data_IF_171928959791
#
_entry.id   IF_171928959791
#
_cell.length_a   1.000
_cell.length_b   1.000
_cell.length_c   1.000
_cell.angle_alpha   90.00
_cell.angle_beta   90.00
_cell.angle_gamma   90.00
#
_symmetry.space_group_name_H-M   'P 1'
#
loop_
_entity.id
_entity.type
_entity.pdbx_description
1 polymer ?
#
# COMPACT_ATOMS: atom_id res chain seq x y z
N UNK A 1 8.12 34.53 -18.77
CA UNK A 1 6.99 34.34 -18.26
C UNK A 1 7.00 33.97 -16.51
N UNK A 2 7.80 32.65 -16.53
CA UNK A 2 8.32 32.35 -15.17
C UNK A 2 8.14 33.51 -14.32
N UNK A 3 9.01 34.49 -14.44
CA UNK A 3 9.53 35.33 -13.34
C UNK A 3 8.32 36.40 -13.55
N UNK A 4 7.50 36.42 -14.18
CA UNK A 4 6.09 37.34 -13.54
C UNK A 4 5.13 36.77 -13.11
N UNK A 5 5.27 34.80 -12.99
CA UNK A 5 4.51 34.42 -11.61
C UNK A 5 5.49 34.12 -10.52
N UNK A 6 6.23 34.31 -10.72
CA UNK A 6 7.54 34.06 -9.35
C UNK A 6 7.06 35.67 -8.66
N UNK A 7 6.93 36.34 -9.10
CA UNK A 7 6.11 37.90 -8.18
C UNK A 7 4.87 37.52 -7.52
N UNK A 8 4.12 36.96 -7.97
CA UNK A 8 2.55 36.54 -7.35
C UNK A 8 2.45 35.67 -6.26
N UNK A 9 3.29 34.69 -6.35
CA UNK A 9 3.40 33.55 -5.21
C UNK A 9 4.13 33.97 -4.13
N UNK A 10 3.93 33.59 -2.95
CA UNK A 10 5.14 34.23 -1.52
C UNK A 10 6.11 32.94 -1.44
N UNK A 11 6.66 31.73 -1.94
CA UNK A 11 7.36 31.07 -2.34
C UNK A 11 8.84 31.27 -2.70
N UNK A 12 9.05 32.68 -2.43
CA UNK A 12 10.57 33.45 -3.12
C UNK A 12 10.95 33.34 -1.52
N UNK A 13 11.87 32.28 -1.20
CA UNK A 13 13.05 32.18 0.16
C UNK A 13 13.72 30.75 0.50
N UNK A 14 13.23 29.58 -0.09
CA UNK A 14 14.06 28.38 -0.16
C UNK A 14 14.66 28.07 -1.33
N UNK A 15 15.99 27.50 -1.59
CA UNK A 15 16.71 26.49 -2.59
C UNK A 15 16.13 25.15 -2.69
N UNK A 16 15.15 25.27 -1.83
CA UNK A 16 13.94 24.06 -2.59
C UNK A 16 13.20 24.30 -3.35
N UNK A 17 12.62 25.59 -3.29
CA UNK A 17 11.23 25.96 -4.26
C UNK A 17 11.73 26.45 -5.71
N UNK A 18 13.43 26.73 -5.86
CA UNK A 18 13.87 27.07 -7.30
C UNK A 18 14.05 26.01 -7.54
N UNK A 19 14.46 24.51 -6.90
CA UNK A 19 14.61 23.09 -7.36
C UNK A 19 12.94 22.65 -8.08
N UNK A 20 11.64 23.31 -7.51
CA UNK A 20 10.74 22.54 -7.72
C UNK A 20 10.56 23.07 -9.06
N UNK A 21 10.69 24.29 -9.09
CA UNK A 21 10.10 25.43 -10.36
C UNK A 21 10.35 25.13 -11.62
N UNK A 22 11.52 23.91 -11.74
CA UNK A 22 12.35 23.63 -12.98
C UNK A 22 11.78 22.36 -13.32
N UNK A 23 10.81 21.61 -12.21
CA UNK A 23 10.39 20.28 -12.21
C UNK A 23 8.60 20.76 -12.76
N UNK A 24 8.27 21.74 -12.48
CA UNK A 24 7.07 21.93 -12.91
C UNK A 24 6.55 22.42 -14.37
N UNK A 25 7.42 22.81 -15.30
CA UNK A 25 7.27 23.16 -16.39
C UNK A 25 7.06 24.85 -16.15
N UNK A 26 5.71 24.54 -17.52
CA UNK A 26 5.35 25.92 -17.72
C UNK A 26 3.38 25.87 -17.35
N UNK A 27 3.21 25.01 -16.33
CA UNK A 27 2.07 24.69 -15.27
C UNK A 27 2.07 26.10 -14.75
N UNK A 28 0.73 26.32 -14.38
CA UNK A 28 0.09 27.24 -13.41
C UNK A 28 0.43 26.73 -12.36
N UNK A 29 1.04 27.47 -11.12
CA UNK A 29 0.83 27.47 -9.84
C UNK A 29 -0.56 28.29 -9.11
N UNK A 30 -1.73 27.79 -8.26
CA UNK A 30 -2.46 28.11 -8.27
C UNK A 30 -3.07 28.25 -6.62
N UNK A 31 -1.83 27.32 -5.95
CA UNK A 31 -2.15 27.46 -4.18
C UNK A 31 -0.41 26.99 -3.65
N UNK A 32 -0.61 26.80 -2.23
CA UNK A 32 0.41 26.67 -1.55
C UNK A 32 1.43 25.62 -1.78
N UNK A 33 0.27 24.74 -1.63
CA UNK A 33 0.33 23.09 -1.76
C UNK A 33 0.06 22.58 -0.16
N UNK A 34 0.49 21.22 -0.21
CA UNK A 34 0.58 20.49 1.07
C UNK A 34 1.83 20.53 1.86
N UNK A 35 2.95 21.18 1.42
CA UNK A 35 4.20 20.95 2.05
C UNK A 35 5.05 22.34 1.72
N UNK A 36 3.68 23.34 1.19
CA UNK A 36 4.77 24.38 0.57
C UNK A 36 5.62 24.84 -0.57
N UNK A 37 5.37 23.34 -1.38
CA UNK A 37 6.03 23.28 -2.67
C UNK A 37 4.84 23.64 -3.82
N UNK A 38 5.39 23.95 -4.71
CA UNK A 38 4.60 23.50 -6.30
C UNK A 38 4.70 22.25 -7.07
N UNK A 39 3.59 21.34 -6.13
CA UNK A 39 3.96 20.04 -6.35
C UNK A 39 2.39 19.80 -6.92
N UNK A 40 1.91 18.78 -7.81
CA UNK A 40 1.14 18.26 -8.24
C UNK A 40 0.96 16.75 -7.93
N UNK A 41 0.04 16.58 -6.82
CA UNK A 41 -0.90 15.09 -6.58
C UNK A 41 -2.35 14.64 -6.76
N UNK A 42 -2.86 13.64 -7.10
CA UNK A 42 -4.10 13.52 -6.88
C UNK A 42 -4.47 12.74 -5.27
N UNK A 43 -4.52 13.37 -4.40
CA UNK A 43 -4.80 13.00 -2.92
C UNK A 43 -6.80 13.38 -2.55
N UNK A 44 -6.91 12.39 -1.77
CA UNK A 44 -8.45 12.37 -1.38
C UNK A 44 -8.35 13.66 -0.34
N UNK A 45 -7.43 13.23 0.37
CA UNK A 45 -7.10 14.31 1.86
C UNK A 45 -6.57 15.87 1.41
N UNK A 46 -6.11 15.63 0.37
CA UNK A 46 -5.76 17.18 0.03
C UNK A 46 -6.19 17.57 -2.07
N UNK A 47 -7.48 17.96 -1.63
CA UNK A 47 -8.27 18.11 -3.07
C UNK A 47 -7.62 18.96 -4.06
N UNK A 48 -7.34 20.12 -3.70
CA UNK A 48 -6.71 21.12 -4.74
C UNK A 48 -5.07 21.04 -4.11
N UNK A 49 -4.24 20.35 -5.41
CA UNK A 49 -3.19 20.86 -5.08
C UNK A 49 -2.91 22.10 -5.77
N UNK A 50 -1.52 22.36 -5.70
CA UNK A 50 -1.05 23.52 -5.49
C UNK A 50 -0.65 23.74 -7.31
N UNK A 51 -0.72 22.96 -7.98
CA UNK A 51 -0.38 23.64 -9.04
C UNK A 51 -1.58 23.27 -10.20
N UNK A 52 -1.78 23.23 -11.14
CA UNK A 52 -2.68 22.88 -12.53
C UNK A 52 -2.23 21.38 -12.86
N UNK A 53 -2.55 20.28 -13.08
CA UNK A 53 -2.44 19.11 -13.89
C UNK A 53 -1.61 19.37 -15.44
N UNK A 54 -2.13 20.24 -16.56
CA UNK A 54 -1.91 20.46 -17.62
C UNK A 54 -1.15 22.13 -17.76
N UNK A 55 0.02 22.40 -18.50
CA UNK A 55 0.40 22.90 -18.97
C UNK A 55 -0.92 24.13 -19.63
N UNK A 56 -0.31 24.88 -19.91
CA UNK A 56 -1.48 26.23 -20.10
C UNK A 56 -1.45 26.22 -21.77
N UNK A 57 -2.58 25.69 -22.69
CA UNK A 57 -2.49 25.76 -23.51
C UNK A 57 -3.75 27.01 -24.62
N UNK A 58 -3.63 27.44 -25.41
CA UNK A 58 -3.94 28.24 -25.96
C UNK A 58 -5.63 28.21 -26.07
N UNK A 59 -6.13 26.77 -26.54
CA UNK A 59 -7.68 26.37 -26.06
C UNK A 59 -8.03 26.52 -24.48
N UNK A 60 -7.41 26.32 -23.64
CA UNK A 60 -7.38 26.28 -22.11
C UNK A 60 -7.49 27.44 -21.96
N UNK A 61 -6.40 28.35 -22.56
CA UNK A 61 -7.11 29.95 -21.97
C UNK A 61 -7.87 30.59 -22.17
N UNK A 62 -8.41 30.12 -23.37
CA UNK A 62 -9.31 30.80 -23.59
C UNK A 62 -10.35 30.60 -22.85
N UNK A 63 -10.70 29.18 -22.63
CA UNK A 63 -11.49 28.52 -21.97
C UNK A 63 -11.73 29.01 -20.43
N UNK A 64 -10.32 29.53 -19.96
CA UNK A 64 -10.11 30.27 -18.72
C UNK A 64 -11.43 31.56 -18.58
N UNK A 65 -10.50 32.26 -20.13
CA UNK A 65 -11.21 33.94 -19.91
C UNK A 65 -13.10 33.68 -20.15
N UNK A 66 -13.39 32.27 -20.79
CA UNK A 66 -14.59 31.97 -20.47
C UNK A 66 -15.39 31.98 -19.02
N UNK A 67 -14.58 31.36 -18.59
CA UNK A 67 -14.56 30.68 -16.77
C UNK A 67 -14.27 31.65 -15.97
N UNK A 68 -14.33 33.10 -16.54
CA UNK A 68 -14.23 34.33 -15.71
C UNK A 68 -15.71 34.50 -15.68
N UNK A 69 -16.57 34.42 -16.80
CA UNK A 69 -18.19 34.70 -16.89
C UNK A 69 -19.01 33.86 -16.09
N UNK A 70 -20.56 33.93 -16.80
CA UNK A 70 -21.07 32.77 -16.03
C UNK A 70 -21.32 31.44 -17.02
N UNK A 71 -21.10 30.61 -15.57
CA UNK A 71 -21.11 29.30 -15.63
C UNK A 71 -22.39 28.53 -16.48
N UNK A 72 -23.29 29.34 -16.65
CA UNK A 72 -24.45 28.82 -17.17
C UNK A 72 -25.06 28.76 -18.36
N UNK A 73 -23.60 29.63 -18.81
CA UNK A 73 -23.20 29.85 -20.76
C UNK A 73 -21.80 28.60 -21.17
N UNK A 74 -21.26 27.79 -20.16
CA UNK A 74 -20.40 26.97 -20.21
C UNK A 74 -20.89 25.88 -20.59
N UNK A 75 -20.71 24.82 -21.91
CA UNK A 75 -21.60 23.96 -22.27
C UNK A 75 -20.53 22.18 -21.56
N UNK A 76 -21.29 21.38 -21.30
CA UNK A 76 -20.35 20.15 -20.00
C UNK A 76 -19.35 20.04 -20.30
N UNK A 77 -19.11 20.14 -21.35
CA UNK A 77 -17.75 19.73 -22.60
C UNK A 77 -17.09 20.75 -21.88
N UNK A 78 -16.96 21.95 -22.32
CA UNK A 78 -15.90 23.01 -21.59
C UNK A 78 -15.50 22.68 -20.15
N UNK A 79 -16.84 22.68 -19.77
CA UNK A 79 -16.57 22.38 -18.05
C UNK A 79 -15.50 21.00 -17.55
N UNK A 80 -15.69 19.52 -18.92
CA UNK A 80 -15.31 18.92 -18.42
C UNK A 80 -13.87 18.85 -19.23
N UNK A 81 -13.37 19.49 -19.94
CA UNK A 81 -11.91 19.87 -20.38
C UNK A 81 -10.87 21.00 -19.36
N UNK A 82 -11.77 22.10 -18.86
CA UNK A 82 -11.46 22.30 -17.64
C UNK A 82 -11.01 21.87 -16.32
N UNK A 83 -11.89 21.08 -16.31
CA UNK A 83 -11.90 20.08 -15.14
C UNK A 83 -10.26 19.24 -15.17
N UNK A 84 -10.14 18.14 -16.83
CA UNK A 84 -9.00 17.44 -17.38
C UNK A 84 -7.77 18.54 -17.32
N UNK A 85 -7.94 19.83 -17.92
CA UNK A 85 -7.12 20.30 -17.48
C UNK A 85 -6.20 20.47 -15.84
N UNK A 86 -7.21 21.18 -15.16
CA UNK A 86 -6.71 21.28 -13.69
C UNK A 86 -6.67 20.35 -13.11
N UNK A 87 -6.87 18.94 -13.22
CA UNK A 87 -6.98 17.53 -12.58
C UNK A 87 -6.80 16.67 -13.57
N UNK A 88 -5.65 15.41 -12.96
CA UNK A 88 -5.33 14.96 -14.02
C UNK A 88 -6.61 13.48 -13.64
N UNK A 89 -6.76 13.02 -12.22
CA UNK A 89 -7.51 11.94 -12.14
C UNK A 89 -9.26 12.25 -11.32
N UNK A 90 -9.73 11.75 -11.33
CA UNK A 90 -11.44 11.87 -10.75
C UNK A 90 -11.26 11.68 -9.41
N UNK A 91 -11.75 11.62 -8.31
CA UNK A 91 -12.01 10.86 -6.74
C UNK A 91 -12.91 9.47 -7.13
N UNK A 92 -13.61 9.62 -8.36
CA UNK A 92 -13.70 7.88 -8.70
C UNK A 92 -12.55 7.29 -9.59
N UNK A 93 -11.44 8.01 -10.04
CA UNK A 93 -10.49 7.34 -10.48
C UNK A 93 -9.34 6.76 -9.29
N UNK A 94 -8.87 7.90 -8.58
CA UNK A 94 -8.24 7.49 -7.38
C UNK A 94 -8.82 6.51 -6.16
N UNK A 95 -10.01 6.60 -5.95
CA UNK A 95 -10.53 5.49 -5.57
C UNK A 95 -10.86 3.75 -6.26
N UNK A 96 -10.44 3.60 -7.55
CA UNK A 96 -11.02 2.45 -8.05
C UNK A 96 -10.21 1.76 -7.13
N UNK A 97 -10.53 0.11 -6.76
CA UNK A 97 -9.93 -0.81 -6.73
C UNK A 97 -8.86 -1.60 -7.69
N UNK A 98 -7.60 -1.67 -7.46
CA UNK A 98 -6.93 -2.28 -7.95
C UNK A 98 -6.31 -3.51 -8.70
N UNK A 99 -7.29 -4.29 -7.11
CA UNK A 99 -7.34 -5.72 -7.00
C UNK A 99 -5.58 -6.23 -6.96
N UNK A 100 -4.28 -5.30 -6.65
CA UNK A 100 -3.19 -5.97 -6.18
C UNK A 100 -2.89 -6.88 -4.98
N UNK A 101 -4.18 -6.78 -3.66
CA UNK A 101 -3.72 -8.08 -3.06
C UNK A 101 -3.86 -9.46 -3.35
N UNK A 102 -4.51 -9.82 -4.59
CA UNK A 102 -4.67 -10.97 -5.19
C UNK A 102 -3.13 -11.12 -5.65
N UNK A 103 -2.60 -10.16 -6.40
CA UNK A 103 -1.21 -10.66 -6.88
C UNK A 103 -0.12 -11.35 -5.47
N UNK A 104 -0.17 -10.24 -4.47
CA UNK A 104 0.34 -10.45 -3.27
C UNK A 104 0.26 -11.74 -2.44
N UNK A 105 -1.27 -11.87 -2.46
CA UNK A 105 -1.88 -13.40 -2.12
C UNK A 105 -1.08 -14.56 -3.24
N UNK A 106 -1.19 -14.52 -4.09
CA UNK A 106 -0.76 -15.06 -5.15
C UNK A 106 0.85 -15.28 -4.91
N UNK A 107 1.62 -14.59 -5.02
CA UNK A 107 3.34 -14.66 -4.82
C UNK A 107 3.73 -15.18 -3.14
N UNK A 108 2.33 -15.12 -2.45
CA UNK A 108 3.33 -15.38 -0.97
C UNK A 108 2.56 -16.69 -1.16
N UNK A 109 1.45 -17.64 -1.63
CA UNK A 109 1.23 -18.95 -1.85
C UNK A 109 2.32 -19.64 -2.80
N UNK A 110 2.78 -18.81 -3.34
CA UNK A 110 4.05 -20.27 -4.10
C UNK A 110 5.70 -19.78 -3.31
N UNK A 111 5.62 -18.69 -2.42
CA UNK A 111 6.66 -18.86 -1.41
C UNK A 111 6.64 -19.72 -0.24
N UNK A 112 5.32 -20.01 -0.53
CA UNK A 112 4.94 -20.98 0.66
C UNK A 112 5.07 -22.14 0.51
N UNK A 113 4.74 -22.50 -0.89
CA UNK A 113 4.26 -23.87 -1.46
C UNK A 113 5.98 -24.04 -1.44
N UNK A 114 6.92 -23.56 -1.75
CA UNK A 114 8.29 -23.17 -2.41
C UNK A 114 9.03 -24.37 -0.80
N UNK A 115 8.78 -23.29 0.58
CA UNK A 115 8.93 -23.11 1.66
C UNK A 115 8.92 -25.14 1.64
N UNK A 116 7.50 -25.36 1.64
CA UNK A 116 6.86 -26.75 1.75
C UNK A 116 7.96 -27.86 1.40
N UNK A 117 7.81 -27.33 0.29
CA UNK A 117 8.87 -28.15 -0.71
C UNK A 117 10.31 -28.27 -0.21
N UNK A 118 10.88 -27.57 -0.04
CA UNK A 118 11.96 -27.62 0.61
C UNK A 118 12.31 -28.48 2.05
N UNK A 119 11.28 -28.15 2.72
CA UNK A 119 11.42 -28.91 4.14
C UNK A 119 11.04 -30.58 3.50
N UNK A 120 10.43 -31.06 2.66
CA UNK A 120 10.23 -32.33 2.69
C UNK A 120 11.49 -32.84 1.63
N UNK A 121 12.31 -32.08 0.96
CA UNK A 121 13.53 -32.77 0.31
C UNK A 121 14.48 -32.34 1.25
N UNK A 122 14.38 -31.83 2.37
CA UNK A 122 15.50 -31.56 3.13
C UNK A 122 14.94 -33.21 3.92
N UNK A 123 13.96 -33.71 4.50
CA UNK A 123 13.25 -34.89 4.88
C UNK A 123 14.08 -35.57 4.08
N UNK A 124 13.60 -36.11 3.15
CA UNK A 124 13.84 -36.91 2.14
C UNK A 124 15.61 -37.60 1.62
N UNK A 125 16.03 -36.30 1.52
CA UNK A 125 17.30 -36.48 0.89
C UNK A 125 18.70 -35.83 2.49
N UNK A 126 18.47 -35.39 3.31
CA UNK A 126 19.61 -34.77 3.74
C UNK A 126 19.39 -35.64 5.61
N UNK A 127 17.72 -35.36 6.05
CA UNK A 127 17.67 -35.49 7.62
C UNK A 127 18.15 -37.43 7.68
N UNK A 128 19.02 -37.98 8.64
CA UNK A 128 18.96 -39.24 9.19
C UNK A 128 17.64 -39.67 9.75
N UNK A 129 17.61 -41.54 10.19
CA UNK A 129 16.53 -41.50 10.62
C UNK A 129 16.35 -41.37 12.02
N UNK A 130 15.01 -41.15 12.40
CA UNK A 130 14.73 -40.53 13.74
C UNK A 130 15.52 -41.81 14.73
N UNK A 131 15.95 -41.23 15.85
CA UNK A 131 16.23 -41.74 16.89
C UNK A 131 15.06 -43.05 17.82
N UNK A 132 15.31 -44.11 17.57
CA UNK A 132 14.70 -45.77 17.87
C UNK A 132 13.80 -45.37 19.33
N UNK A 133 14.26 -44.21 19.78
CA UNK A 133 12.81 -43.71 20.96
C UNK A 133 11.46 -42.89 20.52
N UNK A 134 11.42 -42.57 19.22
CA UNK A 134 10.46 -42.32 18.15
C UNK A 134 9.77 -43.04 17.98
N UNK A 135 10.08 -44.90 18.06
CA UNK A 135 9.16 -45.87 17.50
C UNK A 135 8.07 -46.15 18.69
N UNK A 136 6.71 -46.33 18.05
CA UNK A 136 5.82 -46.12 18.55
C UNK A 136 5.73 -46.54 20.37
N UNK A 137 6.86 -48.13 20.10
CA UNK A 137 6.87 -49.05 21.42
C UNK A 137 7.26 -48.09 22.67
N UNK A 138 8.65 -47.38 22.69
CA UNK A 138 9.22 -46.71 23.03
C UNK A 138 8.82 -45.43 23.26
N UNK A 139 7.76 -44.58 22.49
CA UNK A 139 7.16 -43.48 23.03
C UNK A 139 5.92 -44.00 23.89
N UNK A 140 5.24 -45.14 23.72
CA UNK A 140 4.21 -45.80 24.72
C UNK A 140 4.40 -46.12 26.25
N UNK A 141 6.41 -46.71 26.10
CA UNK A 141 6.87 -47.04 27.08
C UNK A 141 6.92 -46.00 28.01
N UNK A 142 7.31 -44.61 26.94
CA UNK A 142 7.81 -43.27 28.25
C UNK A 142 6.69 -43.09 28.14
N UNK A 143 5.67 -43.01 27.63
CA UNK A 143 4.20 -41.95 28.23
C UNK A 143 3.91 -42.98 29.16
N UNK A 144 4.01 -44.44 29.34
CA UNK A 144 3.24 -45.39 30.44
C UNK A 144 4.30 -44.81 31.91
N UNK A 145 5.30 -45.08 31.63
CA UNK A 145 6.54 -43.74 32.76
C UNK A 145 6.07 -42.57 32.96
N UNK A 146 5.90 -41.79 32.25
CA UNK A 146 5.89 -40.84 32.69
C UNK A 146 3.89 -40.26 33.47
N UNK A 147 3.12 -41.32 33.21
CA UNK A 147 1.68 -41.31 34.00
C UNK A 147 2.03 -41.80 35.12
N UNK A 148 3.19 -43.17 35.07
CA UNK A 148 3.10 -43.73 36.50
C UNK A 148 4.05 -42.64 37.74
N UNK A 149 4.76 -41.74 37.08
CA UNK A 149 5.80 -40.89 37.73
C UNK A 149 4.62 -39.74 37.99
N UNK A 150 3.81 -39.47 37.61
CA UNK A 150 2.93 -38.40 37.90
C UNK A 150 2.90 -36.96 37.09
N UNK A 151 3.51 -36.97 35.94
CA UNK A 151 4.72 -36.10 35.51
C UNK A 151 3.54 -34.85 35.01
N UNK A 152 3.59 -33.68 35.76
CA UNK A 152 2.49 -32.57 35.85
C UNK A 152 0.97 -33.12 35.83
N UNK A 153 0.67 -33.17 37.42
CA UNK A 153 -0.40 -33.69 37.92
C UNK A 153 -1.71 -33.47 38.08
N UNK A 154 -1.32 -31.74 37.67
CA UNK A 154 -2.15 -30.53 37.84
C UNK A 154 -2.95 -30.00 36.83
N UNK A 155 -2.36 -29.89 35.82
CA UNK A 155 -2.66 -29.05 34.39
C UNK A 155 -1.83 -29.68 32.98
N UNK A 156 -1.15 -30.77 33.42
CA UNK A 156 -0.79 -31.41 32.32
C UNK A 156 -0.94 -32.25 31.94
N UNK A 157 0.02 -33.45 31.49
CA UNK A 157 -0.11 -35.11 30.76
C UNK A 157 -0.71 -35.80 32.21
N UNK A 158 -0.34 -36.07 33.05
CA UNK A 158 -0.97 -37.27 34.37
C UNK A 158 -2.40 -36.72 34.24
N UNK A 159 -2.29 -35.01 34.66
CA UNK A 159 -3.73 -34.26 35.02
C UNK A 159 -5.05 -35.06 34.22
N UNK A 160 -4.65 -35.89 32.87
CA UNK A 160 -5.49 -35.52 31.82
C UNK A 160 -5.61 -37.53 32.24
N UNK A 161 -5.15 -37.82 32.82
CA UNK A 161 -5.29 -39.51 32.14
C UNK A 161 -6.20 -40.01 33.61
N UNK A 162 -7.33 -41.14 33.15
CA UNK A 162 -7.80 -41.61 34.57
C UNK A 162 -7.17 -43.00 34.91
N UNK A 163 -6.59 -42.96 36.27
CA UNK A 163 -5.91 -43.30 36.95
C UNK A 163 -6.96 -44.61 37.22
N UNK A 164 -7.98 -44.66 37.72
CA UNK A 164 -8.57 -45.38 38.20
C UNK A 164 -9.25 -46.14 36.83
N UNK A 165 -9.96 -45.49 35.42
CA UNK A 165 -9.94 -46.69 34.62
C UNK A 165 -8.94 -46.90 33.42
N UNK A 166 -7.67 -46.14 33.43
CA UNK A 166 -6.52 -46.61 32.62
C UNK A 166 -7.14 -46.08 31.29
N UNK A 167 -7.45 -45.43 31.57
CA UNK A 167 -7.95 -44.09 29.71
C UNK A 167 -7.67 -42.85 29.67
#
# INVERSE_FOLDING_TARGET
>A
QLLKQLLKNTQTGSIASVHTLDKIGNREIVGYGWNGTACYADRTDYPMPAIRFREPNNEIKALREKEKQDWKKLSTEEIKALYRASFCQTFAEIQAPTGEWKQHLGISFIFVSMAIWIAVLMNLFVYDDLPVTFDDEHKKAQLKRMLDLEVNPVTGLASKWDYENKK
#
